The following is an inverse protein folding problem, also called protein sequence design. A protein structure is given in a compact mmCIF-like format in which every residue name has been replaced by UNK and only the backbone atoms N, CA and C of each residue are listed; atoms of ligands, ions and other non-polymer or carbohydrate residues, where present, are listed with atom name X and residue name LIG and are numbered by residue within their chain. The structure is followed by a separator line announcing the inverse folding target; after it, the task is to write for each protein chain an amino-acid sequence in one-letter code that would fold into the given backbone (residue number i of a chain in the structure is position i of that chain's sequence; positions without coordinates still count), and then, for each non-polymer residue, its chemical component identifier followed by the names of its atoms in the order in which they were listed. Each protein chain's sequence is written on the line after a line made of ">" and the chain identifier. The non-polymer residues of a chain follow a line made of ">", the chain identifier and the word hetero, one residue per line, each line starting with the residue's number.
data_IF_060079573729
#
_entry.id   IF_060079573729
#
_cell.length_a   1.000
_cell.length_b   1.000
_cell.length_c   1.000
_cell.angle_alpha   90.00
_cell.angle_beta   90.00
_cell.angle_gamma   90.00
#
_symmetry.space_group_name_H-M   'P 1'
#
loop_
_entity.id
_entity.type
_entity.pdbx_description
1 polymer ?
#
# COMPACT_ATOMS: atom_id res chain seq x y z
N UNK A 1 18.87 -19.56 95.25
CA UNK A 1 18.19 -20.36 94.53
C UNK A 1 17.56 -20.32 93.63
N UNK A 2 17.91 -20.17 91.90
CA UNK A 2 17.51 -20.45 90.91
C UNK A 2 18.48 -20.42 89.89
N UNK A 3 19.37 -21.26 89.05
CA UNK A 3 20.51 -21.52 88.17
C UNK A 3 19.52 -20.77 86.64
N UNK A 4 19.64 -19.95 86.17
CA UNK A 4 19.25 -19.66 84.93
C UNK A 4 20.20 -20.00 83.50
N UNK A 5 19.74 -21.00 83.10
CA UNK A 5 21.04 -21.48 81.80
C UNK A 5 21.06 -20.60 80.83
N UNK A 6 21.75 -20.10 80.70
CA UNK A 6 21.89 -19.33 79.01
C UNK A 6 22.06 -20.42 77.74
N UNK A 7 21.03 -20.59 76.78
CA UNK A 7 21.19 -21.20 75.67
C UNK A 7 21.65 -19.71 75.00
N UNK A 8 22.57 -20.30 74.08
CA UNK A 8 22.74 -19.57 72.92
C UNK A 8 22.29 -19.84 71.31
N UNK A 9 21.92 -19.51 71.02
CA UNK A 9 21.00 -19.56 69.74
C UNK A 9 22.51 -19.11 68.44
N UNK A 10 23.23 -20.12 67.78
CA UNK A 10 24.36 -19.29 67.06
C UNK A 10 22.75 -19.44 65.40
N UNK A 11 22.75 -18.00 65.35
CA UNK A 11 22.05 -17.92 63.56
C UNK A 11 23.42 -18.29 62.71
N UNK A 12 22.64 -19.10 62.01
CA UNK A 12 23.46 -19.40 60.91
C UNK A 12 23.05 -18.43 59.78
N UNK A 13 23.44 -17.92 59.71
CA UNK A 13 23.11 -16.55 58.47
C UNK A 13 23.48 -17.89 56.98
N UNK A 14 22.50 -18.26 56.11
CA UNK A 14 22.47 -18.40 55.10
C UNK A 14 22.51 -17.58 54.26
N UNK A 15 23.89 -17.09 52.78
CA UNK A 15 23.17 -16.21 51.80
C UNK A 15 23.16 -17.48 50.64
N UNK A 16 21.86 -16.88 50.58
CA UNK A 16 21.49 -17.06 49.80
C UNK A 16 22.26 -16.03 48.36
N UNK A 17 23.00 -16.95 47.84
CA UNK A 17 23.26 -16.06 46.24
C UNK A 17 22.77 -16.49 45.00
N UNK A 18 21.71 -15.73 44.94
CA UNK A 18 20.58 -15.85 44.11
C UNK A 18 21.62 -14.96 42.59
N UNK A 19 22.02 -15.96 41.75
CA UNK A 19 22.39 -15.53 40.56
C UNK A 19 21.47 -15.02 39.69
N UNK A 20 21.10 -13.95 39.63
CA UNK A 20 20.61 -13.32 38.21
C UNK A 20 21.23 -13.76 37.11
N UNK A 21 20.68 -14.84 36.76
CA UNK A 21 20.89 -15.24 34.89
C UNK A 21 20.33 -14.74 34.38
N UNK A 22 21.14 -13.42 33.72
CA UNK A 22 20.33 -12.18 32.81
C UNK A 22 20.66 -13.45 31.36
N UNK A 23 19.70 -14.33 31.03
CA UNK A 23 18.87 -14.38 29.70
C UNK A 23 18.46 -13.72 29.18
N UNK A 24 19.92 -13.52 27.99
CA UNK A 24 19.44 -12.96 26.86
C UNK A 24 18.28 -13.10 26.27
N UNK A 25 17.43 -13.08 26.36
CA UNK A 25 16.61 -13.33 25.13
C UNK A 25 16.71 -13.33 24.06
N UNK A 26 16.94 -14.49 23.32
CA UNK A 26 17.08 -14.62 21.97
C UNK A 26 16.13 -13.91 21.66
N UNK A 27 16.24 -13.25 20.59
CA UNK A 27 15.09 -12.41 20.10
C UNK A 27 13.87 -13.29 19.04
N UNK A 28 13.14 -13.70 19.24
CA UNK A 28 12.11 -14.41 18.26
C UNK A 28 12.11 -13.76 17.28
N UNK A 29 12.69 -14.79 16.04
CA UNK A 29 12.10 -14.28 14.59
C UNK A 29 11.09 -14.18 14.23
N UNK A 30 10.88 -13.07 14.21
CA UNK A 30 9.48 -12.33 13.31
C UNK A 30 9.10 -13.19 12.63
N UNK A 31 7.75 -13.69 12.73
CA UNK A 31 6.85 -14.36 11.37
C UNK A 31 5.90 -13.18 10.42
N UNK A 32 6.83 -12.73 9.07
CA UNK A 32 6.52 -11.63 8.69
C UNK A 32 5.05 -12.17 7.73
N UNK A 33 4.91 -13.54 7.66
CA UNK A 33 3.55 -14.41 7.40
C UNK A 33 2.59 -14.07 8.44
N UNK A 34 2.57 -14.57 9.60
CA UNK A 34 1.63 -14.24 10.43
C UNK A 34 1.12 -12.84 10.48
N UNK A 35 2.37 -11.88 10.94
CA UNK A 35 2.02 -10.40 10.76
C UNK A 35 1.26 -10.05 9.85
N UNK A 36 1.51 -10.06 8.69
CA UNK A 36 1.02 -9.58 7.26
C UNK A 36 -0.68 -10.66 7.40
N UNK A 37 -0.68 -12.04 7.77
CA UNK A 37 -2.10 -12.19 8.19
C UNK A 37 -2.85 -11.23 8.71
N UNK A 38 -2.19 -10.84 10.17
CA UNK A 38 -2.99 -10.35 10.71
C UNK A 38 -3.41 -8.89 10.54
N UNK A 39 -2.42 -8.26 9.27
CA UNK A 39 -2.68 -6.90 9.29
C UNK A 39 -4.05 -7.02 8.34
N UNK A 40 -3.93 -8.30 6.92
CA UNK A 40 -5.37 -8.55 6.61
C UNK A 40 -6.47 -8.74 7.16
N UNK A 41 -6.55 -10.01 8.32
CA UNK A 41 -7.75 -9.92 8.87
C UNK A 41 -8.64 -8.36 9.82
N UNK A 42 -7.11 -7.53 10.40
CA UNK A 42 -7.77 -6.39 11.13
C UNK A 42 -8.03 -5.05 9.90
N UNK A 43 -7.69 -5.41 8.60
CA UNK A 43 -8.17 -3.95 7.76
C UNK A 43 -9.28 -4.59 7.07
N UNK A 44 -9.63 -6.00 7.32
CA UNK A 44 -10.86 -6.64 6.82
C UNK A 44 -11.97 -6.27 8.04
N UNK A 45 -11.87 -5.44 8.32
CA UNK A 45 -12.96 -5.06 9.93
C UNK A 45 -12.73 -2.72 9.73
N UNK A 46 -13.92 -2.78 9.08
CA UNK A 46 -13.54 -1.36 8.72
C UNK A 46 -14.74 -0.35 9.79
N UNK A 47 -13.99 0.61 10.83
CA UNK A 47 -14.34 0.90 11.65
C UNK A 47 -14.66 2.71 11.89
N UNK A 48 -15.58 3.50 12.33
CA UNK A 48 -15.04 4.96 12.51
C UNK A 48 -14.12 5.38 13.13
N UNK A 49 -13.84 4.44 14.17
CA UNK A 49 -12.06 4.78 14.84
C UNK A 49 -11.07 4.19 13.81
N UNK A 50 -10.73 3.79 12.42
CA UNK A 50 -9.79 3.78 11.70
C UNK A 50 -9.68 4.54 10.42
N UNK A 51 -10.70 5.97 10.11
CA UNK A 51 -10.92 6.78 9.68
C UNK A 51 -9.27 7.51 9.67
N UNK A 52 -8.76 7.82 8.64
CA UNK A 52 -7.82 8.68 8.84
C UNK A 52 -8.50 9.99 8.19
N UNK A 53 -7.91 11.51 8.38
CA UNK A 53 -8.49 12.75 8.31
C UNK A 53 -7.10 12.95 7.72
N UNK A 54 -6.30 12.62 7.29
CA UNK A 54 -5.25 13.18 6.74
C UNK A 54 -4.32 12.50 5.46
N UNK A 55 -5.79 11.97 4.85
CA UNK A 55 -5.44 11.88 3.08
C UNK A 55 -4.98 12.70 2.43
N UNK A 56 -3.83 12.98 1.40
CA UNK A 56 -3.25 13.86 0.64
C UNK A 56 -4.89 13.94 -0.27
N UNK A 57 -5.43 15.27 -0.33
CA UNK A 57 -6.42 15.95 -1.35
C UNK A 57 -5.72 16.14 -2.52
N UNK A 58 -6.54 15.82 -3.50
CA UNK A 58 -6.20 16.09 -4.94
C UNK A 58 -6.55 17.18 -5.29
N UNK A 59 -6.24 18.84 -4.95
CA UNK A 59 -6.83 19.63 -5.24
C UNK A 59 -6.01 20.87 -6.22
N UNK A 60 -6.15 21.92 -6.54
CA UNK A 60 -5.46 22.42 -7.47
C UNK A 60 -4.73 23.79 -6.21
N UNK A 61 -4.67 23.75 -5.29
CA UNK A 61 -4.55 24.55 -3.66
C UNK A 61 -3.47 23.93 -3.19
N UNK A 62 -3.16 22.31 -2.97
CA UNK A 62 -2.40 21.50 -2.53
C UNK A 62 -0.63 21.73 -2.82
N UNK A 63 -0.43 22.41 -2.46
CA UNK A 63 0.93 22.48 -3.11
C UNK A 63 2.24 21.43 -2.93
N UNK A 64 1.90 20.44 -2.06
CA UNK A 64 2.58 19.67 -1.76
C UNK A 64 2.39 18.27 -3.21
N UNK A 65 1.67 19.02 -4.21
CA UNK A 65 1.24 17.78 -5.28
C UNK A 65 1.92 18.08 -6.39
N UNK A 66 2.87 17.56 -7.07
CA UNK A 66 3.68 17.91 -8.53
C UNK A 66 2.56 17.59 -9.88
N UNK A 67 2.68 18.59 -10.33
CA UNK A 67 1.64 18.66 -11.15
C UNK A 67 2.70 18.52 -12.80
N UNK A 68 2.50 18.01 -13.34
CA UNK A 68 2.92 18.10 -15.06
C UNK A 68 2.58 19.90 -15.51
N UNK A 69 4.33 19.95 -15.47
CA UNK A 69 4.86 21.52 -16.38
C UNK A 69 4.57 22.41 -14.98
N UNK A 70 4.28 21.68 -13.96
CA UNK A 70 4.49 22.90 -12.80
C UNK A 70 2.80 23.32 -12.14
N UNK A 71 1.24 23.06 -13.40
CA UNK A 71 0.20 23.87 -13.76
C UNK A 71 -0.40 22.99 -12.51
N UNK A 72 -1.12 23.53 -11.85
CA UNK A 72 -1.80 23.05 -10.84
C UNK A 72 -3.41 22.47 -11.76
N UNK A 73 -3.99 21.18 -11.53
CA UNK A 73 -4.71 20.58 -12.34
C UNK A 73 -4.42 19.82 -13.41
N UNK A 74 -3.36 20.13 -14.12
CA UNK A 74 -2.76 19.61 -15.50
C UNK A 74 -3.32 17.89 -15.07
N UNK A 75 -1.91 17.30 -15.28
CA UNK A 75 -1.81 15.92 -14.54
C UNK A 75 -1.03 16.15 -13.49
N UNK A 76 -1.24 14.86 -12.76
CA UNK A 76 -0.52 14.84 -11.34
C UNK A 76 0.47 13.80 -11.61
N UNK A 77 1.76 13.38 -10.97
CA UNK A 77 2.56 12.79 -10.88
C UNK A 77 2.20 11.83 -9.66
N UNK A 78 1.93 10.31 -9.77
CA UNK A 78 1.68 9.14 -9.22
C UNK A 78 2.58 7.78 -9.11
N UNK A 79 2.66 7.41 -8.62
CA UNK A 79 3.75 6.65 -8.14
C UNK A 79 3.24 4.80 -8.13
N UNK A 80 3.60 3.74 -8.51
CA UNK A 80 3.32 2.81 -8.51
C UNK A 80 4.64 1.81 -7.95
N UNK A 81 4.88 0.61 -7.00
CA UNK A 81 5.80 0.01 -6.97
C UNK A 81 5.14 -1.24 -7.62
N UNK A 82 6.24 -2.14 -8.07
CA UNK A 82 6.04 -3.45 -9.30
C UNK A 82 7.06 -4.40 -9.57
N UNK A 83 6.53 -5.60 -9.86
CA UNK A 83 7.28 -6.82 -10.20
C UNK A 83 8.14 -6.15 -11.50
N UNK A 84 7.09 -6.44 -12.75
CA UNK A 84 7.73 -6.13 -14.11
C UNK A 84 6.81 -5.05 -14.74
N UNK A 85 7.93 -3.90 -14.76
CA UNK A 85 7.08 -2.77 -15.62
C UNK A 85 6.89 -2.88 -16.53
N UNK A 86 7.14 -4.28 -17.43
CA UNK A 86 7.00 -4.41 -19.12
C UNK A 86 5.70 -5.37 -19.08
N UNK A 87 5.76 -5.75 -18.44
CA UNK A 87 3.69 -6.81 -17.94
C UNK A 87 2.78 -6.35 -18.33
N UNK A 88 2.85 -4.80 -17.55
CA UNK A 88 1.96 -3.75 -17.55
C UNK A 88 2.00 -2.76 -18.47
N UNK A 89 2.87 -2.01 -18.68
CA UNK A 89 2.70 -0.76 -18.94
C UNK A 89 3.84 -0.97 -20.71
N UNK A 90 3.99 -2.21 -20.55
CA UNK A 90 5.02 -3.02 -22.24
C UNK A 90 5.77 -1.84 -21.97
N UNK A 91 6.79 -1.48 -21.70
CA UNK A 91 8.12 -0.29 -21.46
C UNK A 91 9.04 -0.35 -20.87
N UNK A 92 10.16 -0.03 -20.91
CA UNK A 92 11.25 0.32 -20.99
C UNK A 92 11.73 0.46 -19.85
N UNK A 93 11.72 -0.81 -18.96
CA UNK A 93 13.13 -0.75 -18.40
C UNK A 93 14.37 -1.10 -19.10
N UNK A 94 15.63 -0.08 -19.26
CA UNK A 94 16.84 -0.82 -20.44
C UNK A 94 17.41 -2.64 -20.25
N UNK A 95 17.00 -3.24 -20.92
CA UNK A 95 17.15 -4.59 -21.42
C UNK A 95 15.59 -5.45 -20.88
N UNK A 96 14.42 -4.38 -20.43
CA UNK A 96 13.54 -5.48 -20.03
C UNK A 96 11.78 -5.48 -21.19
N UNK A 97 12.16 -4.52 -22.15
CA UNK A 97 10.73 -4.59 -22.50
C UNK A 97 11.31 -4.97 -24.41
N UNK A 98 10.56 -6.51 -24.44
CA UNK A 98 9.97 -6.49 -26.32
C UNK A 98 8.77 -6.30 -26.70
N UNK A 99 9.15 -5.15 -27.46
CA UNK A 99 8.23 -4.92 -28.45
C UNK A 99 7.28 -4.25 -28.58
N UNK A 100 7.43 -2.74 -27.51
CA UNK A 100 6.70 -1.92 -27.98
C UNK A 100 7.13 -0.93 -27.50
N UNK A 101 7.24 0.26 -28.32
CA UNK A 101 8.44 1.30 -28.40
C UNK A 101 7.47 2.07 -27.88
N UNK A 102 5.75 2.36 -27.63
CA UNK A 102 5.03 3.90 -27.14
C UNK A 102 4.85 3.72 -25.74
N UNK A 103 5.48 3.09 -24.88
CA UNK A 103 5.60 3.28 -23.54
C UNK A 103 6.88 3.36 -22.98
N UNK A 104 7.72 4.44 -23.59
CA UNK A 104 9.14 4.73 -23.00
C UNK A 104 9.10 5.91 -21.97
N UNK A 105 9.79 6.05 -21.31
CA UNK A 105 10.10 7.16 -20.49
C UNK A 105 10.03 8.44 -21.45
N UNK A 106 9.37 9.25 -21.26
CA UNK A 106 9.24 10.38 -21.40
C UNK A 106 7.78 10.08 -22.41
N UNK A 107 7.39 9.17 -22.90
CA UNK A 107 6.59 9.17 -23.69
C UNK A 107 4.99 8.77 -23.25
N UNK A 108 3.68 8.90 -24.23
CA UNK A 108 2.43 8.30 -23.64
C UNK A 108 2.46 6.79 -23.77
N UNK A 109 1.59 6.86 -22.51
CA UNK A 109 1.23 4.75 -23.04
C UNK A 109 0.16 4.79 -22.14
N UNK A 110 -1.10 3.99 -23.20
CA UNK A 110 -2.44 3.49 -22.87
C UNK A 110 -2.18 2.38 -21.50
N UNK A 111 -2.95 2.85 -20.46
CA UNK A 111 -3.15 2.00 -19.34
C UNK A 111 -3.41 0.52 -20.29
N UNK A 112 -2.76 -0.53 -19.41
CA UNK A 112 -3.54 -1.83 -20.13
C UNK A 112 -4.73 -2.21 -19.50
N UNK A 113 -5.55 -3.55 -19.31
CA UNK A 113 -6.57 -3.50 -19.08
C UNK A 113 -6.48 -3.62 -17.36
N UNK A 114 -5.79 -3.59 -17.02
CA UNK A 114 -5.70 -3.30 -15.21
C UNK A 114 -6.01 -2.25 -14.93
N UNK A 115 -6.53 -1.86 -13.76
CA UNK A 115 -6.73 -0.97 -13.27
C UNK A 115 -5.06 -1.27 -12.21
N UNK A 116 -5.22 0.08 -11.81
CA UNK A 116 -3.29 0.11 -11.64
C UNK A 116 -3.32 1.14 -10.00
N UNK A 117 -2.84 0.67 -8.70
CA UNK A 117 -2.65 1.00 -7.47
C UNK A 117 -1.77 1.87 -7.20
N UNK A 118 -1.98 3.29 -7.21
CA UNK A 118 -0.93 4.07 -6.52
C UNK A 118 -0.81 5.18 -5.66
N UNK A 119 0.26 5.44 -5.27
CA UNK A 119 0.17 7.29 -4.13
C UNK A 119 0.49 7.87 -4.92
N UNK A 120 0.20 9.07 -4.46
CA UNK A 120 0.85 10.46 -4.98
C UNK A 120 2.49 10.68 -4.79
N UNK A 121 3.45 11.34 -5.87
CA UNK A 121 4.64 12.06 -5.25
C UNK A 121 4.65 13.25 -4.64
N UNK A 122 5.18 13.42 -3.66
CA UNK A 122 5.81 12.69 -3.02
C UNK A 122 6.07 12.13 -1.81
N UNK A 123 5.02 11.65 -1.44
CA UNK A 123 4.43 10.90 -0.24
C UNK A 123 5.44 9.93 0.04
N UNK A 124 5.44 9.00 -0.66
CA UNK A 124 6.53 7.46 -0.22
C UNK A 124 7.71 8.42 -0.03
N UNK A 125 8.70 9.34 -0.90
CA UNK A 125 10.14 9.65 -0.61
C UNK A 125 9.93 10.60 0.73
N UNK A 126 8.66 11.88 1.24
CA UNK A 126 8.63 12.57 2.55
C UNK A 126 8.73 10.99 3.92
N UNK A 127 7.89 10.29 3.48
CA UNK A 127 7.55 9.68 4.38
C UNK A 127 9.27 8.63 4.91
N UNK A 128 9.92 8.39 3.61
CA UNK A 128 11.12 7.95 3.81
C UNK A 128 12.52 9.07 4.06
N UNK A 129 11.91 10.64 4.17
CA UNK A 129 12.87 11.67 4.35
C UNK A 129 14.74 11.35 4.71
N UNK A 130 14.55 10.60 5.85
CA UNK A 130 15.84 9.94 6.46
C UNK A 130 17.10 9.50 5.88
N UNK A 131 16.16 8.40 5.41
CA UNK A 131 17.21 6.96 5.05
C UNK A 131 16.40 6.52 4.29
N UNK A 132 16.91 5.97 3.17
CA UNK A 132 16.64 5.22 1.96
C UNK A 132 15.86 3.62 2.31
N UNK A 133 14.76 3.58 2.14
CA UNK A 133 14.63 2.36 3.00
C UNK A 133 14.62 0.82 2.80
N UNK A 134 14.88 0.01 3.40
CA UNK A 134 14.91 -1.60 3.19
C UNK A 134 13.50 -1.91 2.21
N UNK A 135 13.26 -2.78 1.20
CA UNK A 135 12.39 -2.86 0.52
C UNK A 135 11.37 -3.49 0.99
N UNK A 136 11.72 -5.06 2.56
CA UNK A 136 11.05 -4.91 3.42
C UNK A 136 9.41 -4.04 3.77
N UNK A 137 10.61 -2.52 4.48
CA UNK A 137 9.92 -1.70 4.97
C UNK A 137 8.73 -0.92 4.20
N UNK A 138 9.21 -0.71 2.58
CA UNK A 138 8.11 -0.40 1.48
C UNK A 138 7.07 -1.29 1.44
N UNK A 139 7.30 -2.33 1.13
CA UNK A 139 6.71 -3.62 1.55
C UNK A 139 5.56 -3.51 2.78
N UNK A 140 6.15 -3.16 4.04
CA UNK A 140 5.12 -2.73 5.02
C UNK A 140 4.41 -1.93 5.12
N UNK A 141 4.56 -0.95 4.78
CA UNK A 141 3.74 0.95 3.57
C UNK A 141 2.99 0.91 3.45
N UNK A 142 3.52 0.11 1.97
CA UNK A 142 2.13 -0.32 0.97
C UNK A 142 1.12 -1.21 1.20
N UNK A 143 1.29 -2.11 2.06
CA UNK A 143 0.02 -3.49 2.82
C UNK A 143 0.77 -4.39 1.66
N UNK A 144 1.59 -4.74 1.13
CA UNK A 144 2.24 -5.30 -0.06
C UNK A 144 2.57 -6.51 1.21
N UNK A 145 2.59 -8.15 0.48
CA UNK A 145 3.25 -9.53 1.14
C UNK A 145 4.78 -9.27 1.62
N UNK A 146 5.19 -9.92 2.29
CA UNK A 146 6.60 -10.68 2.36
C UNK A 146 7.75 -10.44 0.97
N UNK A 147 6.52 -11.48 0.48
CA UNK A 147 7.14 -11.71 -0.85
C UNK A 147 7.90 -10.79 -1.72
N UNK A 148 7.04 -9.82 -1.85
CA UNK A 148 7.54 -8.64 -2.70
C UNK A 148 8.85 -7.79 -2.35
N UNK A 149 9.52 -7.91 -1.19
CA UNK A 149 10.26 -7.67 -0.63
C UNK A 149 11.67 -8.66 -0.83
N UNK A 150 11.15 -9.57 -0.83
CA UNK A 150 12.54 -11.21 -0.93
C UNK A 150 13.28 -11.01 -2.53
N UNK A 151 14.55 -10.96 -2.48
CA UNK A 151 15.19 -11.14 -3.68
C UNK A 151 15.11 -12.39 -4.28
N UNK A 152 15.19 -12.50 -5.78
CA UNK A 152 15.10 -13.47 -6.12
C UNK A 152 13.84 -14.03 -6.29
N UNK A 153 12.73 -14.23 -5.43
CA UNK A 153 11.38 -14.14 -5.50
C UNK A 153 10.64 -13.88 -6.57
N UNK A 154 9.84 -14.90 -7.54
CA UNK A 154 9.32 -14.78 -8.25
C UNK A 154 8.10 -13.35 -8.21
N UNK A 155 7.29 -13.52 -6.82
CA UNK A 155 6.52 -12.02 -6.70
C UNK A 155 7.20 -10.80 -6.03
N UNK A 156 8.89 -10.41 -6.48
CA UNK A 156 9.61 -9.39 -6.20
C UNK A 156 9.07 -8.24 -6.62
N UNK A 157 9.00 -7.41 -5.94
CA UNK A 157 8.55 -5.59 -6.70
C UNK A 157 9.98 -4.91 -6.78
N UNK A 158 10.54 -4.58 -8.21
CA UNK A 158 11.63 -4.24 -8.82
C UNK A 158 11.96 -2.68 -8.98
N UNK A 159 11.10 -2.39 -9.61
CA UNK A 159 10.59 -0.79 -10.47
C UNK A 159 9.51 -0.10 -9.37
N UNK A 160 10.24 1.09 -9.53
CA UNK A 160 9.24 2.41 -8.55
C UNK A 160 8.82 3.20 -10.28
N UNK A 161 7.96 3.29 -10.57
CA UNK A 161 7.37 4.08 -11.67
C UNK A 161 6.67 4.77 -11.76
N UNK A 162 6.95 6.28 -11.97
CA UNK A 162 6.37 7.80 -11.88
C UNK A 162 5.79 7.59 -13.03
N UNK A 163 4.18 8.11 -13.25
CA UNK A 163 3.49 8.61 -13.96
C UNK A 163 2.50 9.79 -14.09
N UNK A 164 2.44 10.40 -15.53
CA UNK A 164 1.47 11.67 -15.13
C UNK A 164 0.33 11.20 -15.35
N UNK A 165 -0.61 11.44 -14.90
CA UNK A 165 -2.30 10.78 -14.69
C UNK A 165 -3.23 11.95 -14.50
N UNK A 166 -4.42 12.59 -15.51
CA UNK A 166 -5.12 13.13 -15.22
C UNK A 166 -6.13 13.00 -14.17
N UNK A 167 -6.47 13.78 -13.51
CA UNK A 167 -7.00 13.22 -12.25
C UNK A 167 -8.09 12.70 -12.31
N UNK A 168 -9.03 13.03 -13.40
CA UNK A 168 -10.58 12.29 -13.79
C UNK A 168 -10.73 10.93 -13.97
N UNK A 169 -8.99 10.43 -14.12
CA UNK A 169 -8.75 9.09 -14.33
C UNK A 169 -8.24 8.18 -13.05
N UNK A 170 -8.27 9.16 -11.97
CA UNK A 170 -7.90 8.86 -10.99
C UNK A 170 -9.25 8.45 -10.08
N UNK A 171 -9.73 7.19 -9.13
CA UNK A 171 -10.63 7.19 -7.86
C UNK A 171 -9.63 6.80 -6.63
N UNK A 172 -10.31 7.32 -5.35
CA UNK A 172 -9.94 6.78 -4.01
C UNK A 172 -10.89 5.46 -3.74
N UNK A 173 -9.71 4.17 -3.85
CA UNK A 173 -10.92 2.63 -3.41
C UNK A 173 -11.54 2.66 -2.10
N UNK A 174 -12.33 3.52 -2.14
CA UNK A 174 -12.68 3.74 -0.69
C UNK A 174 -14.91 3.61 -0.85
N UNK A 175 -15.67 3.10 -0.23
CA UNK A 175 -16.78 4.31 -0.40
C UNK A 175 -17.31 4.74 -1.23
N UNK A 176 -16.35 6.33 -0.69
CA UNK A 176 -16.72 7.46 -2.07
C UNK A 176 -15.34 7.67 -2.35
N UNK A 177 -15.66 7.67 -3.92
CA UNK A 177 -14.32 7.50 -4.91
C UNK A 177 -13.86 8.79 -4.81
N UNK A 178 -14.26 10.03 -4.17
CA UNK A 178 -13.77 11.64 -4.80
C UNK A 178 -12.42 11.37 -4.28
N UNK A 179 -11.68 12.36 -4.82
CA UNK A 179 -10.09 12.44 -4.35
C UNK A 179 -9.70 13.55 -3.87
N UNK A 180 -10.47 15.03 -3.62
CA UNK A 180 -10.37 16.11 -3.10
C UNK A 180 -10.65 16.19 -1.61
N UNK A 181 -10.99 15.56 -1.14
CA UNK A 181 -10.96 15.73 0.83
C UNK A 181 -9.86 14.72 1.14
N UNK A 182 -9.82 14.80 2.34
CA UNK A 182 -8.71 13.87 3.42
C UNK A 182 -9.36 13.19 4.04
N UNK A 183 -10.31 12.37 3.75
CA UNK A 183 -11.03 11.50 4.52
C UNK A 183 -11.78 10.60 3.78
N UNK A 184 -11.85 9.13 3.90
CA UNK A 184 -13.24 8.20 3.35
C UNK A 184 -14.67 7.90 4.31
N UNK A 185 -15.19 7.58 3.66
CA UNK A 185 -16.33 7.50 4.47
C UNK A 185 -16.36 5.57 4.97
N UNK A 186 -17.40 4.84 5.81
CA UNK A 186 -17.56 4.18 5.99
C UNK A 186 -18.51 2.99 5.15
N UNK A 187 -19.16 3.59 4.43
CA UNK A 187 -20.27 3.40 3.91
C UNK A 187 -20.34 4.24 2.66
N UNK A 188 -20.84 3.51 1.97
CA UNK A 188 -21.36 4.41 0.42
C UNK A 188 -22.66 5.47 0.65
N UNK A 189 -22.03 6.39 -0.26
CA UNK A 189 -23.54 7.40 -0.64
C UNK A 189 -24.60 6.72 -1.04
N UNK A 190 -25.88 7.39 -0.70
CA UNK A 190 -27.02 6.69 -0.98
C UNK A 190 -27.36 6.69 -2.54
N UNK A 191 -26.93 7.74 -2.91
CA UNK A 191 -27.25 7.90 -4.12
C UNK A 191 -26.42 6.95 -5.28
N UNK A 192 -25.10 6.77 -4.64
CA UNK A 192 -23.87 5.41 -5.41
C UNK A 192 -24.91 3.99 -6.17
N UNK A 193 -25.78 4.35 -5.74
CA UNK A 193 -26.47 2.50 -5.71
C UNK A 193 -27.98 2.93 -6.78
N UNK A 194 -28.00 4.31 -6.97
CA UNK A 194 -29.65 4.73 -7.60
C UNK A 194 -29.22 4.66 -9.21
N UNK A 195 -27.62 5.10 -9.40
CA UNK A 195 -27.47 5.40 -10.63
C UNK A 195 -26.36 4.52 -11.11
N UNK A 196 -27.03 3.59 -12.24
CA UNK A 196 -25.82 2.70 -13.08
C UNK A 196 -25.32 3.27 -13.96
N UNK A 197 -23.99 4.39 -13.74
CA UNK A 197 -23.70 5.27 -14.91
C UNK A 197 -22.54 3.60 -15.02
N UNK A 198 -23.54 3.72 -16.50
CA UNK A 198 -22.83 2.61 -17.51
C UNK A 198 -21.78 3.10 -18.05
N UNK A 199 -21.10 4.17 -17.78
CA UNK A 199 -20.01 5.05 -18.61
C UNK A 199 -18.63 4.82 -17.69
N UNK A 200 -19.00 4.90 -16.49
CA UNK A 200 -18.14 4.87 -15.22
C UNK A 200 -17.94 3.15 -14.57
N UNK A 201 -17.84 2.43 -15.44
CA UNK A 201 -18.05 0.72 -15.21
C UNK A 201 -16.88 0.32 -14.99
N UNK A 202 -16.16 -0.24 -13.30
CA UNK A 202 -14.96 -0.99 -13.50
C UNK A 202 -14.83 -1.78 -13.78
N UNK A 203 -13.81 -2.63 -14.54
CA UNK A 203 -13.27 -3.78 -15.00
C UNK A 203 -12.84 -4.78 -13.95
N UNK A 204 -13.29 -5.65 -13.44
CA UNK A 204 -12.45 -6.63 -12.42
C UNK A 204 -11.53 -6.77 -12.70
N UNK A 205 -10.50 -7.25 -11.67
CA UNK A 205 -8.77 -7.08 -11.82
C UNK A 205 -8.79 -8.51 -11.09
N UNK A 206 -9.90 -9.23 -10.03
CA UNK A 206 -9.42 -10.24 -9.35
C UNK A 206 -10.80 -10.71 -9.24
N UNK A 207 -10.60 -12.64 -8.95
CA UNK A 207 -11.71 -13.37 -8.39
C UNK A 207 -11.93 -14.14 -10.23
N UNK A 208 -13.60 -14.48 -9.79
CA UNK A 208 -14.04 -15.23 -10.86
C UNK A 208 -14.71 -14.15 -11.70
N UNK A 209 -14.89 -13.12 -11.36
CA UNK A 209 -15.40 -11.98 -12.30
C UNK A 209 -14.56 -11.35 -13.08
N UNK A 210 -13.33 -11.95 -13.37
CA UNK A 210 -12.26 -11.33 -13.76
C UNK A 210 -12.54 -11.07 -15.34
N UNK A 211 -11.85 -9.44 -15.59
CA UNK A 211 -12.56 -9.23 -17.03
C UNK A 211 -14.07 -8.62 -16.92
N UNK A 212 -14.82 -8.91 -16.36
CA UNK A 212 -16.21 -8.23 -16.57
C UNK A 212 -16.51 -6.49 -16.20
N UNK A 213 -17.01 -6.23 -16.75
CA UNK A 213 -17.45 -4.80 -16.54
C UNK A 213 -18.47 -4.81 -15.23
N UNK A 214 -18.28 -4.02 -14.24
CA UNK A 214 -19.43 -4.34 -12.89
C UNK A 214 -19.30 -2.13 -12.89
N UNK A 215 -20.43 -2.20 -11.84
CA UNK A 215 -20.41 -0.89 -11.42
C UNK A 215 -19.94 -1.02 -10.34
N UNK A 216 -19.22 0.64 -9.76
CA UNK A 216 -18.28 0.81 -8.65
C UNK A 216 -18.73 0.05 -7.57
N UNK A 217 -19.96 -0.20 -6.91
CA UNK A 217 -20.16 -0.76 -5.43
C UNK A 217 -19.76 -2.24 -5.75
N UNK A 218 -20.30 -3.24 -7.18
CA UNK A 218 -20.28 -4.27 -7.58
C UNK A 218 -18.33 -4.85 -7.82
N UNK A 219 -18.03 -3.70 -8.30
CA UNK A 219 -16.45 -4.00 -7.96
C UNK A 219 -15.77 -3.82 -7.02
N UNK A 220 -16.22 -2.70 -5.89
CA UNK A 220 -15.84 -2.89 -4.66
C UNK A 220 -16.13 -4.05 -3.92
N UNK A 221 -17.40 -4.51 -3.66
CA UNK A 221 -17.69 -5.67 -3.10
C UNK A 221 -16.91 -7.12 -3.87
N UNK A 222 -16.53 -7.06 -4.70
CA UNK A 222 -15.91 -8.43 -5.58
C UNK A 222 -13.82 -7.70 -5.39
N UNK A 223 -13.79 -6.76 -5.13
CA UNK A 223 -12.36 -6.78 -4.50
C UNK A 223 -12.44 -6.69 -2.65
N UNK A 224 -13.44 -6.86 -1.99
CA UNK A 224 -13.01 -6.92 -0.62
C UNK A 224 -13.10 -8.38 -0.66
N UNK A 225 -14.43 -9.04 -1.31
CA UNK A 225 -14.36 -10.67 -1.48
C UNK A 225 -12.92 -11.56 -1.82
N UNK A 226 -11.98 -11.01 -2.53
CA UNK A 226 -10.43 -11.24 -2.84
C UNK A 226 -9.88 -10.68 -1.83
N UNK A 227 -9.53 -9.70 -1.47
CA UNK A 227 -9.10 -9.35 -0.38
C UNK A 227 -8.78 -10.35 0.63
N UNK A 228 -10.25 -10.53 0.90
CA UNK A 228 -9.70 -11.37 2.50
C UNK A 228 -10.15 -12.63 2.40
N UNK A 229 -10.45 -13.13 1.14
CA UNK A 229 -10.88 -14.74 1.44
C UNK A 229 -9.25 -15.84 1.19
N UNK A 230 -9.35 -16.62 2.65
CA UNK A 230 -8.12 -17.12 2.27
C UNK A 230 -8.07 -17.99 1.22
N UNK A 231 -6.50 -18.64 0.82
CA UNK A 231 -5.79 -18.86 -0.41
C UNK A 231 -5.80 -18.30 -2.12
N UNK A 232 -6.68 -16.83 -1.94
CA UNK A 232 -6.60 -15.74 -2.83
C UNK A 232 -5.09 -15.27 -2.91
N UNK A 233 -5.00 -14.29 -3.49
CA UNK A 233 -4.18 -13.38 -3.23
C UNK A 233 -3.84 -12.20 -1.79
N UNK A 234 -4.31 -12.54 -0.20
CA UNK A 234 -5.34 -11.75 0.17
C UNK A 234 -4.46 -10.57 0.57
N UNK A 235 -4.98 -9.23 0.73
CA UNK A 235 -4.12 -7.97 0.80
C UNK A 235 -4.96 -7.04 1.58
N UNK A 236 -4.46 -6.62 2.74
CA UNK A 236 -5.10 -5.56 3.60
C UNK A 236 -5.34 -4.34 2.93
N UNK A 237 -6.81 -4.46 2.82
CA UNK A 237 -7.13 -3.40 1.63
C UNK A 237 -8.05 -2.65 2.54
N UNK A 238 -7.70 -1.27 3.02
CA UNK A 238 -8.15 -0.86 4.03
C UNK A 238 -10.28 -0.40 4.08
N UNK A 239 -10.18 0.04 2.92
CA UNK A 239 -11.23 0.62 2.24
C UNK A 239 -11.52 1.60 2.69
N UNK A 240 -10.69 2.29 3.45
CA UNK A 240 -10.77 3.87 3.97
C UNK A 240 -9.49 5.16 2.79
N UNK A 241 -9.41 4.74 1.78
CA UNK A 241 -8.35 5.55 0.89
C UNK A 241 -6.65 5.51 1.61
N UNK A 242 -6.68 4.71 2.30
CA UNK A 242 -4.90 4.61 2.30
C UNK A 242 -4.70 3.50 2.63
N UNK A 243 -3.43 2.57 2.28
CA UNK A 243 -2.27 1.64 2.43
C UNK A 243 -2.42 0.96 3.97
N UNK A 244 -2.11 0.17 4.14
CA UNK A 244 -2.24 -0.91 5.91
C UNK A 244 -0.60 -1.10 5.91
N UNK A 245 -0.06 0.07 6.85
CA UNK A 245 1.69 0.06 6.95
C UNK A 245 1.32 -1.09 8.07
N UNK A 246 1.49 -2.52 7.54
CA UNK A 246 1.45 -3.52 8.90
C UNK A 246 3.41 -3.85 9.55
N UNK A 247 3.99 -2.96 9.21
CA UNK A 247 5.17 -2.27 9.45
C UNK A 247 5.84 -1.35 10.80
N UNK A 248 4.36 -0.42 10.62
CA UNK A 248 4.67 0.35 11.97
C UNK A 248 3.60 0.61 13.00
N UNK A 249 4.04 1.39 14.08
CA UNK A 249 3.00 1.09 14.79
C UNK A 249 1.73 1.84 14.77
N UNK A 250 1.39 2.49 13.78
CA UNK A 250 0.35 3.22 13.12
C UNK A 250 -0.06 2.27 11.91
N UNK A 251 -1.19 1.44 11.81
CA UNK A 251 -1.34 1.25 10.48
C UNK A 251 -1.86 1.91 9.08
N UNK A 252 -2.22 3.27 9.58
CA UNK A 252 -2.23 4.59 8.36
C UNK A 252 -0.95 4.56 7.82
N UNK A 253 -0.88 3.96 6.55
CA UNK A 253 0.10 4.02 5.59
C UNK A 253 0.07 5.29 4.44
N UNK A 254 0.08 5.21 3.30
CA UNK A 254 0.13 6.74 2.54
C UNK A 254 -1.20 6.38 1.73
N UNK A 255 -2.07 7.91 1.56
CA UNK A 255 -2.57 8.13 0.53
C UNK A 255 -2.91 7.30 -0.62
N UNK A 256 -4.22 6.59 -0.88
CA UNK A 256 -3.92 4.93 -2.04
C UNK A 256 -5.22 5.55 -2.99
N UNK A 257 -4.72 5.51 -4.28
CA UNK A 257 -5.34 5.93 -5.67
C UNK A 257 -5.55 4.61 -6.35
N UNK A 258 -6.55 4.66 -7.21
CA UNK A 258 -6.42 3.48 -8.23
C UNK A 258 -6.30 4.56 -9.57
N UNK A 259 -5.51 3.90 -10.75
CA UNK A 259 -5.89 4.98 -12.23
C UNK A 259 -6.82 3.69 -12.28
N UNK A 260 -7.36 4.33 -13.38
CA UNK A 260 -8.75 3.27 -14.22
C UNK A 260 -7.67 2.71 -15.70
N UNK A 261 -8.05 1.38 -15.64
CA UNK A 261 -7.36 0.40 -16.69
C UNK A 261 -8.22 0.63 -17.93
N UNK A 262 -8.84 0.06 -17.95
CA UNK A 262 -9.83 0.05 -19.87
C UNK A 262 -11.54 0.69 -19.45
N UNK A 263 -11.74 1.25 -20.12
CA UNK A 263 -13.28 1.26 -20.13
C UNK A 263 -14.44 0.90 -20.85
N UNK A 264 -15.78 0.82 -20.87
CA UNK A 264 -16.42 -0.28 -21.04
C UNK A 264 -16.22 -0.17 -22.88
N UNK A 265 -16.50 1.21 -23.50
CA UNK A 265 -16.20 0.88 -24.56
C UNK A 265 -14.86 0.39 -25.88
N UNK A 266 -13.71 -0.36 -24.73
CA UNK A 266 -12.58 -1.16 -24.98
C UNK A 266 -11.43 0.22 -25.21
N UNK A 267 -11.40 1.73 -24.78
CA UNK A 267 -10.58 2.39 -24.70
C UNK A 267 -10.01 2.09 -23.65
N UNK A 268 -8.72 2.41 -23.91
CA UNK A 268 -7.89 2.90 -22.74
C UNK A 268 -7.27 4.36 -22.56
N UNK A 269 -7.19 4.46 -21.16
CA UNK A 269 -6.68 5.65 -20.62
C UNK A 269 -5.15 5.97 -21.20
N UNK A 270 -4.53 7.18 -21.40
CA UNK A 270 -3.58 7.43 -21.73
C UNK A 270 -2.64 8.14 -20.32
N UNK A 271 -1.68 7.86 -19.99
CA UNK A 271 -0.54 7.85 -18.70
C UNK A 271 0.84 8.69 -19.45
N UNK A 272 0.96 9.48 -19.10
CA UNK A 272 2.66 9.91 -19.15
C UNK A 272 3.72 8.97 -18.78
N UNK A 273 4.74 8.66 -18.81
CA UNK A 273 5.63 7.69 -18.39
C UNK A 273 6.67 8.77 -18.00
N UNK A 274 7.07 9.14 -16.38
CA UNK A 274 7.78 10.15 -16.32
C UNK A 274 9.42 9.39 -16.28
N UNK A 275 9.08 8.15 -15.15
CA UNK A 275 10.78 7.68 -15.04
C UNK A 275 10.23 5.91 -14.00
N UNK A 276 11.19 5.25 -14.76
CA UNK A 276 10.70 3.65 -14.37
C UNK A 276 12.68 3.60 -14.06
N UNK A 277 12.83 3.42 -12.70
CA UNK A 277 13.56 3.22 -11.91
C UNK A 277 13.53 2.15 -11.11
N UNK A 278 15.00 1.15 -11.11
CA UNK A 278 14.68 -0.03 -9.91
C UNK A 278 14.56 0.96 -8.02
N UNK A 279 13.85 -0.13 -7.46
CA UNK A 279 13.76 0.49 -6.24
C UNK A 279 14.85 1.23 -5.20
N UNK A 280 16.27 0.62 -5.38
CA UNK A 280 17.23 1.49 -5.14
C UNK A 280 17.74 2.91 -5.76
N UNK A 281 17.41 2.63 -6.89
CA UNK A 281 18.09 4.09 -8.02
C UNK A 281 16.71 4.90 -7.16
N UNK A 282 15.56 4.30 -7.10
CA UNK A 282 14.62 5.78 -6.88
C UNK A 282 15.03 6.27 -5.23
N UNK A 283 15.52 5.56 -4.45
CA UNK A 283 16.00 6.34 -2.84
C UNK A 283 16.94 6.92 -3.48
N UNK A 284 18.41 6.67 -4.28
CA UNK A 284 19.28 7.41 -4.59
C UNK A 284 18.84 8.89 -4.72
N UNK A 285 20.06 9.39 -3.53
CA UNK A 285 19.96 10.95 -3.89
C UNK A 285 20.48 11.58 -4.18
N UNK A 286 20.17 12.84 -5.40
CA UNK A 286 20.95 13.39 -6.57
C UNK A 286 22.18 14.05 -5.59
#
# INVERSE_FOLDING_TARGET
>A
MRRIVRLIAAELLLCLLAACGGGSAVPVPVDLEAQYASAVADASVVLPSKISRYLTPVTTQNTDLVWENGVPGSRLLVLTWMDDAGKYYKCSVPGGCSGNTSCLEGGECPTYKYDSWVTVVPELRNFFAVTAPKPLRIAQLLGLPPQAAISGDPKEYKYMMEMWVAPRDLFRPCPDTEISDTACETGFPIDSFRTADLTNMLRATAGPNYGVFMTYPDWFGNQMRYSYTPGSNPYPWTRLGYTYDWGGSNPVGLSEFVVHGRKVDGSTISVGIKSVKTTAEYFLRP
#
